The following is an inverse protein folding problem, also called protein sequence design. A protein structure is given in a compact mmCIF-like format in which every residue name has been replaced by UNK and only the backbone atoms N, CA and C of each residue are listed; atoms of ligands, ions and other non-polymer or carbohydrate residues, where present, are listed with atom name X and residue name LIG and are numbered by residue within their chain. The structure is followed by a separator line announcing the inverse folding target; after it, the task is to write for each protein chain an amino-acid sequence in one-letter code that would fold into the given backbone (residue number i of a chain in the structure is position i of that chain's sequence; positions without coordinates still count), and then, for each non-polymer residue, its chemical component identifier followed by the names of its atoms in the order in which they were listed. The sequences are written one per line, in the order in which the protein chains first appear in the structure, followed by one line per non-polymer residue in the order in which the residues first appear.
data_IF_711749368551
#
_entry.id   IF_711749368551
#
_cell.length_a   1.000
_cell.length_b   1.000
_cell.length_c   1.000
_cell.angle_alpha   90.00
_cell.angle_beta   90.00
_cell.angle_gamma   90.00
#
_symmetry.space_group_name_H-M   'P 1'
#
loop_
_entity.id
_entity.type
_entity.pdbx_description
1 polymer ?
#
# COMPACT_ATOMS: atom_id res chain seq x y z
N UNK A 1 -1.78 9.16 31.53
CA UNK A 1 -0.47 9.90 30.47
C UNK A 1 -1.73 9.89 29.34
N UNK A 2 -1.90 11.35 28.55
CA UNK A 2 -2.58 11.30 27.85
C UNK A 2 -1.43 10.51 26.82
N UNK A 3 -1.52 9.19 25.61
CA UNK A 3 -1.45 9.26 24.61
C UNK A 3 -1.66 10.27 23.15
N UNK A 4 -0.15 10.60 23.14
CA UNK A 4 -0.77 12.19 21.98
C UNK A 4 -1.16 11.47 20.87
N UNK A 5 -2.30 11.24 20.28
CA UNK A 5 -2.44 10.43 18.89
C UNK A 5 -1.91 11.27 17.64
N UNK A 6 -0.75 10.85 16.98
CA UNK A 6 -0.40 11.93 15.97
C UNK A 6 -1.38 12.22 14.77
N UNK A 7 -1.64 12.98 14.40
CA UNK A 7 -2.92 12.79 13.66
C UNK A 7 -2.07 11.94 12.39
N UNK A 8 -3.33 12.10 11.33
CA UNK A 8 -3.03 11.90 9.85
C UNK A 8 -2.63 12.92 9.15
N UNK A 9 -1.19 13.15 9.13
CA UNK A 9 -0.40 14.30 8.30
C UNK A 9 -0.96 14.46 7.16
N UNK A 10 -1.21 13.84 6.36
CA UNK A 10 -1.33 13.64 4.85
C UNK A 10 -2.75 12.70 4.52
N UNK A 11 -3.37 13.77 3.51
CA UNK A 11 -4.69 13.10 3.18
C UNK A 11 -4.50 12.70 1.02
N UNK A 12 -5.27 11.81 0.74
CA UNK A 12 -5.45 11.48 -0.30
C UNK A 12 -4.03 10.34 -0.69
N UNK A 13 -3.61 9.88 -1.74
CA UNK A 13 -2.28 9.37 -2.59
C UNK A 13 -1.48 10.64 -2.93
N UNK A 14 -0.09 10.68 -2.01
CA UNK A 14 1.08 11.18 -2.42
C UNK A 14 1.74 10.88 -3.99
N UNK A 15 2.28 11.64 -4.76
CA UNK A 15 3.44 11.18 -5.78
C UNK A 15 4.93 11.75 -4.80
N UNK A 16 5.74 11.31 -4.96
CA UNK A 16 7.10 12.05 -5.07
C UNK A 16 7.26 12.41 -3.36
N UNK A 17 7.07 11.15 -2.40
CA UNK A 17 6.57 11.50 -0.91
C UNK A 17 7.75 11.38 -0.42
N UNK A 18 8.69 12.29 0.16
CA UNK A 18 9.58 11.93 0.89
C UNK A 18 9.24 11.67 2.11
N UNK A 19 9.94 10.66 2.78
CA UNK A 19 10.08 10.08 4.00
C UNK A 19 10.14 11.10 5.61
N UNK A 20 11.30 11.78 4.77
CA UNK A 20 11.81 12.89 5.68
C UNK A 20 10.93 13.71 6.20
N UNK A 21 10.16 14.05 5.80
CA UNK A 21 8.82 14.82 5.58
C UNK A 21 7.77 14.16 7.05
N UNK A 22 7.55 12.92 7.51
CA UNK A 22 7.37 12.06 7.80
C UNK A 22 7.68 13.05 9.74
N UNK A 23 6.06 12.90 10.16
CA UNK A 23 5.99 13.75 11.56
C UNK A 23 7.03 12.49 12.42
N UNK A 24 7.61 12.97 13.84
CA UNK A 24 8.15 11.99 14.85
C UNK A 24 7.29 11.19 15.06
N UNK A 25 7.59 9.70 15.61
CA UNK A 25 6.92 8.91 16.15
C UNK A 25 6.76 7.97 14.63
N UNK A 26 6.89 7.95 13.18
CA UNK A 26 6.39 7.61 12.00
C UNK A 26 8.19 6.60 12.30
N UNK A 27 7.65 5.33 12.05
CA UNK A 27 9.10 4.15 11.89
C UNK A 27 8.92 3.16 10.73
N UNK A 28 9.73 3.08 9.81
CA UNK A 28 9.57 2.41 9.38
C UNK A 28 10.00 0.56 9.45
N UNK A 29 8.61 0.30 9.78
CA UNK A 29 8.44 -1.24 10.37
C UNK A 29 8.59 -2.37 9.41
N UNK A 30 8.28 -2.40 7.87
CA UNK A 30 8.74 -3.42 6.85
C UNK A 30 9.08 -2.54 5.59
N UNK A 31 10.49 -2.73 4.97
CA UNK A 31 10.66 -3.07 3.13
C UNK A 31 11.17 -4.24 2.81
N UNK A 32 10.79 -4.54 1.25
CA UNK A 32 11.35 -5.25 0.87
C UNK A 32 11.05 -5.30 -1.23
N UNK A 33 11.86 -5.90 -1.68
CA UNK A 33 12.27 -5.76 -3.44
C UNK A 33 10.76 -6.09 -3.57
N UNK A 34 10.24 -6.13 -5.27
CA UNK A 34 8.92 -6.61 -5.35
C UNK A 34 8.97 -7.82 -5.93
N UNK A 35 10.10 -8.80 -5.96
CA UNK A 35 10.35 -10.00 -6.46
C UNK A 35 9.61 -10.70 -4.79
N UNK A 36 9.87 -10.42 -3.68
CA UNK A 36 9.80 -10.98 -2.76
C UNK A 36 7.83 -11.62 -2.66
N UNK A 37 7.95 -12.85 -2.52
CA UNK A 37 6.44 -13.40 -2.75
C UNK A 37 6.07 -13.11 -0.98
N UNK A 38 4.87 -12.33 -0.74
CA UNK A 38 3.76 -12.20 0.33
C UNK A 38 2.80 -13.55 0.62
N UNK A 39 3.87 -14.89 1.01
CA UNK A 39 2.73 -15.83 1.53
C UNK A 39 2.14 -15.70 2.53
N UNK A 40 1.24 -16.57 3.56
CA UNK A 40 0.51 -16.31 4.55
C UNK A 40 1.73 -15.82 5.66
N UNK A 41 2.99 -16.99 6.02
CA UNK A 41 3.58 -16.59 7.23
C UNK A 41 4.73 -15.12 6.82
N UNK A 42 4.85 -15.03 5.89
CA UNK A 42 5.55 -13.56 5.90
C UNK A 42 4.60 -12.14 6.32
N UNK A 43 3.01 -12.46 5.67
CA UNK A 43 2.17 -11.72 5.91
C UNK A 43 1.43 -11.32 6.81
N UNK A 44 1.52 -12.69 7.72
CA UNK A 44 1.52 -12.39 9.54
C UNK A 44 2.76 -11.64 9.68
N UNK A 45 3.76 -12.09 9.73
CA UNK A 45 5.07 -11.58 10.16
C UNK A 45 5.19 -10.14 10.02
N UNK A 46 4.95 -9.50 8.96
CA UNK A 46 4.69 -7.71 8.23
C UNK A 46 3.24 -7.88 9.64
N UNK A 47 2.24 -8.48 10.00
CA UNK A 47 0.87 -7.67 10.39
C UNK A 47 1.13 -7.35 11.95
N UNK A 48 2.02 -8.71 12.40
CA UNK A 48 2.50 -8.18 13.24
C UNK A 48 3.77 -7.39 13.74
N UNK A 49 4.77 -7.29 12.83
CA UNK A 49 5.86 -6.06 13.09
C UNK A 49 5.38 -4.60 12.98
N UNK A 50 4.37 -4.55 12.17
CA UNK A 50 3.79 -3.53 11.23
C UNK A 50 2.40 -3.08 12.36
N UNK A 51 2.46 -3.29 13.46
CA UNK A 51 0.85 -3.36 14.49
C UNK A 51 0.85 -2.23 15.01
N UNK A 52 1.02 -1.12 14.68
CA UNK A 52 0.90 0.41 14.99
C UNK A 52 -0.63 0.40 14.33
N UNK A 53 -1.43 2.09 14.66
CA UNK A 53 -2.68 2.61 14.96
C UNK A 53 -2.75 3.46 13.41
N UNK A 54 -1.95 3.47 12.32
CA UNK A 54 -1.63 3.82 11.36
C UNK A 54 -0.33 3.46 10.70
N UNK A 55 -1.34 3.43 9.74
CA UNK A 55 0.11 3.01 8.42
C UNK A 55 0.25 3.48 7.27
N UNK A 56 1.37 3.93 6.68
CA UNK A 56 1.54 4.46 5.87
C UNK A 56 2.57 3.11 4.54
N UNK A 57 0.85 3.07 3.52
CA UNK A 57 1.77 2.16 2.46
C UNK A 57 2.66 2.78 1.59
N UNK A 58 3.28 2.35 1.26
CA UNK A 58 4.25 3.48 -0.28
C UNK A 58 5.10 2.24 -0.83
N UNK A 59 5.72 2.87 -2.08
CA UNK A 59 6.84 2.27 -2.86
C UNK A 59 7.62 3.23 -3.61
N UNK A 60 8.72 3.19 -4.12
CA UNK A 60 9.65 3.47 -4.89
C UNK A 60 11.05 2.79 -4.95
N UNK A 61 12.08 3.78 -5.26
CA UNK A 61 13.30 2.75 -5.72
C UNK A 61 14.21 2.41 -4.40
N UNK A 62 14.62 1.55 -4.72
CA UNK A 62 15.78 0.84 -3.02
C UNK A 62 16.77 1.80 -3.24
N UNK A 63 17.03 2.02 -1.64
CA UNK A 63 17.77 3.46 -1.03
C UNK A 63 17.56 4.90 -1.71
N UNK A 64 15.74 4.70 -1.92
CA UNK A 64 15.38 6.26 -1.98
C UNK A 64 14.84 6.83 -0.72
N UNK A 65 14.94 8.00 -0.12
CA UNK A 65 13.92 8.30 0.68
C UNK A 65 12.77 9.08 0.32
N UNK A 66 13.00 9.38 -1.28
CA UNK A 66 11.56 9.70 -1.88
C UNK A 66 10.58 7.97 -2.41
N UNK A 67 9.91 8.31 -1.73
CA UNK A 67 8.67 7.05 -2.58
C UNK A 67 7.87 7.49 -3.73
N UNK A 68 7.88 6.85 -4.54
CA UNK A 68 6.89 6.75 -6.13
C UNK A 68 5.82 7.00 -5.60
N UNK A 69 5.13 6.11 -4.95
CA UNK A 69 4.08 7.01 -4.35
C UNK A 69 3.87 6.28 -2.79
N UNK A 70 2.81 7.06 -1.95
CA UNK A 70 2.81 6.91 -0.81
C UNK A 70 1.24 7.06 -0.39
N UNK A 71 0.53 6.54 0.51
CA UNK A 71 -0.70 6.75 1.21
C UNK A 71 -0.60 6.00 2.66
N UNK A 72 -1.22 7.06 3.51
CA UNK A 72 -1.51 6.88 5.08
C UNK A 72 -2.98 7.05 5.43
N UNK A 73 -3.24 5.50 6.73
CA UNK A 73 -4.31 5.77 7.20
C UNK A 73 -4.63 5.31 8.19
N UNK A 74 -5.98 4.85 9.09
CA UNK A 74 -5.86 4.00 10.10
C UNK A 74 -5.48 2.92 9.55
N UNK A 75 -4.83 1.96 10.37
CA UNK A 75 -4.56 0.65 10.00
C UNK A 75 -5.59 -0.67 10.14
N UNK A 76 -7.09 -0.20 10.61
CA UNK A 76 -8.10 -0.61 10.29
C UNK A 76 -8.74 -0.27 9.31
N UNK A 77 -8.67 0.76 8.68
CA UNK A 77 -9.13 1.46 7.05
C UNK A 77 -8.08 0.57 5.96
N UNK A 78 -6.49 0.34 6.16
CA UNK A 78 -6.13 -0.13 5.28
C UNK A 78 -6.16 -1.40 5.31
N UNK A 79 -6.34 -2.27 6.36
CA UNK A 79 -6.58 -3.50 6.18
C UNK A 79 -8.33 -3.81 6.07
N UNK A 80 -8.83 -2.45 5.73
CA UNK A 80 -10.27 -3.48 5.14
C UNK A 80 -10.53 -4.36 4.30
N UNK A 81 -10.78 -5.33 4.75
CA UNK A 81 -11.17 -6.91 4.71
C UNK A 81 -12.26 -7.03 3.05
N UNK A 82 -11.47 -6.94 1.88
CA UNK A 82 -12.10 -6.90 0.57
C UNK A 82 -12.50 -8.38 0.04
N UNK A 83 -11.77 -9.64 0.67
CA UNK A 83 -12.27 -11.14 0.44
C UNK A 83 -11.37 -10.80 -1.14
N UNK A 84 -12.14 -11.76 -1.83
CA UNK A 84 -11.29 -11.71 -3.40
C UNK A 84 -13.01 -11.11 -4.48
N UNK A 85 -13.37 -10.34 -3.64
CA UNK A 85 -14.31 -8.85 -4.72
C UNK A 85 -13.50 -8.06 -5.69
N UNK A 86 -13.44 -7.81 -6.87
CA UNK A 86 -12.38 -7.73 -7.87
C UNK A 86 -12.66 -6.00 -7.56
N UNK A 87 -14.11 -5.07 -7.40
CA UNK A 87 -14.33 -3.96 -7.30
C UNK A 87 -14.07 -3.49 -6.07
N UNK A 88 -14.11 -4.02 -4.99
CA UNK A 88 -13.98 -3.71 -3.63
C UNK A 88 -12.73 -2.57 -3.44
N UNK A 89 -13.32 -1.99 -2.51
CA UNK A 89 -12.08 -0.44 -2.38
C UNK A 89 -13.36 -0.17 -0.84
N UNK A 90 -12.49 0.40 0.29
CA UNK A 90 -12.59 1.18 1.66
C UNK A 90 -12.42 2.56 1.45
N UNK A 91 -13.72 4.12 1.40
CA UNK A 91 -12.57 5.25 1.50
C UNK A 91 -12.51 5.75 2.35
N UNK A 92 -11.02 6.14 3.11
CA UNK A 92 -10.77 6.49 4.18
C UNK A 92 -9.51 7.51 4.05
N UNK A 93 -9.70 8.78 4.48
CA UNK A 93 -8.31 9.54 4.62
C UNK A 93 -8.25 10.02 3.09
N UNK A 94 -9.36 10.09 2.31
CA UNK A 94 -8.85 10.34 1.27
C UNK A 94 -8.39 9.26 -0.42
N UNK A 95 -8.44 8.23 0.18
CA UNK A 95 -8.10 7.04 -0.23
C UNK A 95 -8.66 5.57 -0.32
N UNK A 96 -8.79 5.00 -1.82
CA UNK A 96 -9.38 3.67 -1.87
C UNK A 96 -8.92 2.67 -1.30
N UNK A 97 -8.83 2.08 -0.19
CA UNK A 97 -8.24 0.81 0.54
C UNK A 97 -8.87 -0.43 -0.34
N UNK A 98 -7.42 -1.45 -0.17
CA UNK A 98 -8.11 -3.05 -0.02
C UNK A 98 -7.37 -3.70 0.58
N UNK A 99 -7.61 -5.04 1.12
CA UNK A 99 -6.69 -5.88 1.72
C UNK A 99 -7.80 -6.88 1.48
N UNK A 100 -6.80 -7.79 1.29
CA UNK A 100 -7.37 -9.51 1.53
C UNK A 100 -5.86 -10.22 2.11
N UNK A 101 -5.70 -11.16 2.68
CA UNK A 101 -4.83 -12.13 3.36
C UNK A 101 -4.75 -12.84 2.02
N UNK A 102 -5.35 -13.30 1.27
CA UNK A 102 -4.91 -14.53 -0.25
C UNK A 102 -5.22 -14.08 -1.09
N UNK A 103 -5.53 -12.57 -1.64
CA UNK A 103 -5.96 -12.18 -2.97
C UNK A 103 -4.47 -10.84 -3.09
N UNK A 104 -5.13 -9.56 -2.53
CA UNK A 104 -4.34 -8.32 -2.78
C UNK A 104 -4.41 -7.51 -1.59
N UNK A 105 -3.08 -6.77 -2.00
CA UNK A 105 -2.86 -5.66 -0.79
C UNK A 105 -2.69 -4.20 -1.38
N UNK A 106 -3.27 -2.90 -1.27
CA UNK A 106 -2.91 -1.87 -2.52
C UNK A 106 -3.86 -0.85 -1.52
N UNK A 107 -3.93 0.36 -3.13
CA UNK A 107 -4.88 1.34 -2.63
C UNK A 107 -4.80 1.62 -4.06
N UNK A 108 -6.04 3.04 -4.36
CA UNK A 108 -6.25 3.89 -5.25
C UNK A 108 -6.17 4.83 -4.94
N UNK A 109 -6.52 5.96 -5.54
CA UNK A 109 -6.88 7.43 -5.29
C UNK A 109 -8.99 7.13 -4.97
N UNK A 110 -9.05 7.80 -3.66
CA UNK A 110 -10.70 8.25 -4.00
C UNK A 110 -11.41 8.19 -4.94
N UNK A 111 -12.70 7.19 -5.05
CA UNK A 111 -13.77 6.79 -5.78
C UNK A 111 -12.89 6.69 -6.87
N UNK A 112 -11.80 6.02 -7.56
CA UNK A 112 -11.22 5.41 -8.67
C UNK A 112 -11.91 3.75 -8.73
N UNK A 113 -12.41 3.42 -9.52
CA UNK A 113 -12.35 2.38 -9.75
C UNK A 113 -11.05 1.36 -9.86
N UNK A 114 -11.11 0.31 -8.99
CA UNK A 114 -10.44 -0.99 -8.89
C UNK A 114 -10.65 -1.70 -9.58
N UNK A 115 -10.05 -2.91 -10.44
CA UNK A 115 -10.05 -4.21 -11.07
C UNK A 115 -9.28 -4.90 -10.44
N UNK A 116 -9.22 -5.79 -9.21
CA UNK A 116 -8.10 -6.69 -8.64
C UNK A 116 -8.45 -8.27 -8.95
N UNK A 117 -7.46 -8.13 -10.21
CA UNK A 117 -7.71 -10.21 -10.52
C UNK A 117 -6.60 -10.51 -10.24
N UNK A 118 -6.83 -10.67 -8.58
CA UNK A 118 -5.09 -11.01 -7.95
C UNK A 118 -4.73 -10.06 -7.52
N UNK A 119 -4.06 -8.89 -8.01
CA UNK A 119 -3.83 -7.31 -8.14
C UNK A 119 -4.62 -6.52 -8.90
N UNK A 120 -4.70 -5.32 -8.49
CA UNK A 120 -5.40 -4.27 -9.31
C UNK A 120 -4.09 -4.15 -10.55
N UNK A 121 -5.21 -4.63 -11.87
CA UNK A 121 -4.38 -4.59 -13.19
C UNK A 121 -4.95 -3.53 -13.94
N UNK A 122 -5.97 -2.50 -13.74
CA UNK A 122 -6.51 -1.47 -14.39
C UNK A 122 -6.58 -2.04 -15.68
N UNK A 123 -8.02 -2.00 -16.09
CA UNK A 123 -8.48 -2.52 -17.64
C UNK A 123 -8.76 -1.05 -18.47
N UNK A 124 -8.11 -1.10 -19.25
CA UNK A 124 -8.29 0.49 -20.33
C UNK A 124 -9.66 0.97 -20.81
N UNK A 125 -10.86 0.24 -20.05
CA UNK A 125 -11.92 0.09 -20.34
C UNK A 125 -12.30 1.76 -19.19
N UNK A 126 -11.60 1.58 -18.12
CA UNK A 126 -11.68 2.75 -16.69
C UNK A 126 -10.40 3.13 -17.10
N UNK A 127 -10.95 4.41 -17.51
CA UNK A 127 -9.78 5.48 -18.25
C UNK A 127 -9.40 6.30 -16.59
N UNK A 128 -8.63 5.63 -15.56
CA UNK A 128 -8.29 6.33 -14.69
C UNK A 128 -7.55 7.59 -14.74
N UNK A 129 -7.60 8.61 -14.65
CA UNK A 129 -6.61 10.23 -14.97
C UNK A 129 -5.09 9.69 -13.95
N UNK A 130 -5.62 9.05 -12.97
CA UNK A 130 -4.58 8.23 -12.02
C UNK A 130 -3.75 7.43 -11.76
N UNK A 131 -3.63 6.31 -13.08
CA UNK A 131 -3.32 5.57 -13.26
C UNK A 131 -1.76 4.93 -12.47
N UNK A 132 -1.14 6.68 -12.13
CA UNK A 132 0.11 6.82 -11.14
C UNK A 132 -0.01 6.71 -9.87
N UNK A 133 -1.31 6.47 -9.47
CA UNK A 133 -1.73 7.05 -7.99
C UNK A 133 -2.27 5.49 -7.46
N UNK A 134 -1.21 4.46 -7.70
CA UNK A 134 -2.09 3.24 -7.25
C UNK A 134 -0.61 1.80 -7.14
N UNK A 135 -1.23 1.66 -5.74
CA UNK A 135 -0.29 0.21 -5.62
C UNK A 135 -1.12 -1.15 -5.48
N UNK A 136 -0.35 -2.02 -5.74
CA UNK A 136 -1.05 -3.39 -5.87
C UNK A 136 0.23 -4.64 -5.40
N UNK A 137 0.24 -5.48 -4.39
CA UNK A 137 0.84 -6.22 -3.76
C UNK A 137 -0.25 -7.43 -3.97
N UNK A 138 0.26 -8.52 -4.44
CA UNK A 138 -0.37 -9.94 -4.08
C UNK A 138 0.34 -10.55 -2.90
N UNK A 139 -0.99 -11.07 -2.51
CA UNK A 139 -0.59 -11.93 -0.80
C UNK A 139 -1.18 -13.12 -1.23
N UNK A 140 -1.10 -13.73 -0.29
CA UNK A 140 -0.95 -15.29 -0.09
C UNK A 140 -1.22 -16.15 -1.77
N UNK A 141 0.20 -15.71 -2.53
CA UNK A 141 0.21 -16.25 -3.80
C UNK A 141 1.47 -16.67 -4.00
N UNK A 142 1.71 -17.32 -5.06
CA UNK A 142 3.59 -17.35 -5.60
C UNK A 142 3.92 -16.13 -6.61
N UNK A 143 2.95 -14.79 -6.53
CA UNK A 143 4.22 -13.76 -7.34
C UNK A 143 4.19 -12.94 -6.08
N UNK A 144 5.25 -11.62 -6.17
CA UNK A 144 5.17 -10.94 -5.80
C UNK A 144 4.62 -9.17 -5.62
N UNK A 145 5.11 -8.43 -5.58
CA UNK A 145 4.03 -7.23 -5.93
C UNK A 145 3.85 -6.77 -7.46
N UNK A 146 3.24 -6.32 -7.69
CA UNK A 146 2.22 -6.10 -8.97
C UNK A 146 2.27 -4.66 -9.69
N UNK A 147 2.17 -3.23 -8.88
CA UNK A 147 2.04 -2.25 -9.14
C UNK A 147 2.86 -1.19 -8.14
N UNK A 148 3.68 -0.30 -8.72
CA UNK A 148 3.81 1.02 -8.23
C UNK A 148 3.71 2.42 -8.95
N UNK A 149 2.47 2.67 -8.37
CA UNK A 149 2.22 3.63 -9.46
C UNK A 149 1.50 3.29 -10.61
N UNK A 150 2.06 4.07 -11.83
CA UNK A 150 2.02 3.62 -13.54
C UNK A 150 2.88 2.26 -13.86
N UNK A 151 3.73 1.93 -12.91
CA UNK A 151 4.90 1.01 -13.45
C UNK A 151 4.20 -0.30 -12.82
N UNK A 152 3.98 -1.39 -13.82
CA UNK A 152 3.09 -2.37 -13.63
C UNK A 152 3.66 -3.59 -13.85
N UNK A 153 3.54 -5.27 -13.46
CA UNK A 153 4.32 -6.18 -13.75
C UNK A 153 5.29 -6.37 -13.01
N UNK A 154 5.55 -5.71 -11.91
CA UNK A 154 6.83 -5.76 -11.00
C UNK A 154 7.30 -7.01 -10.60
N UNK A 155 6.44 -8.10 -10.70
CA UNK A 155 6.24 -9.53 -9.78
C UNK A 155 7.68 -10.14 -9.62
N UNK A 156 9.16 -9.88 -10.57
CA UNK A 156 10.00 -10.07 -10.46
C UNK A 156 10.51 -9.33 -10.56
N UNK A 157 10.51 -8.04 -10.21
CA UNK A 157 11.85 -6.73 -9.97
C UNK A 157 12.46 -6.73 -8.63
N UNK A 158 13.35 -6.86 -8.40
CA UNK A 158 14.31 -6.40 -7.63
C UNK A 158 14.96 -5.09 -7.25
N UNK A 159 14.43 -4.07 -7.80
CA UNK A 159 15.06 -2.71 -8.37
C UNK A 159 13.41 -1.70 -7.64
N UNK A 160 12.57 -2.15 -7.73
CA UNK A 160 11.54 -1.40 -6.55
C UNK A 160 11.29 -2.11 -5.63
N UNK A 161 11.21 -1.37 -4.37
CA UNK A 161 10.38 -2.07 -2.73
C UNK A 161 9.13 -1.39 -2.80
N UNK A 162 8.71 -2.35 -1.92
CA UNK A 162 7.51 -1.86 -1.02
C UNK A 162 8.11 -1.29 0.49
N UNK A 163 7.24 -0.27 1.31
CA UNK A 163 7.63 0.98 2.31
C UNK A 163 6.60 0.24 3.04
N UNK A 164 6.31 -0.13 3.52
CA UNK A 164 5.42 0.12 5.24
C UNK A 164 6.06 1.01 6.61
N UNK A 165 5.53 2.24 6.92
CA UNK A 165 5.53 2.64 8.29
C UNK A 165 4.65 3.34 8.79
N UNK A 166 4.41 2.98 10.02
CA UNK A 166 3.61 2.94 11.75
C UNK A 166 3.80 4.09 12.46
N UNK A 167 2.95 4.31 13.00
CA UNK A 167 2.77 5.29 13.96
C UNK A 167 1.98 5.16 15.00
N UNK A 168 1.29 5.28 16.46
CA UNK A 168 0.11 5.06 17.13
C UNK A 168 -1.10 6.17 16.66
#
# INVERSE_FOLDING_TARGET
MLSSLVPLTVSGVQTNFDVTSLPSGWTLCYNDTYNVVLNSTLLDTILTQCNRGKLLLGCGLKNSSVLTIAAMGLRSDVLYNCSNIITCTHIANGVGWYYSSNYSWGFVQDQDAVYRRRCDIDIATESSNNSDQRLCWHTGSTLGGYRCGSNTGLNSDTTSVRYIYNVD
#
